data_IF_731334717867
#
_entry.id   IF_731334717867
#
_cell.length_a   1.000
_cell.length_b   1.000
_cell.length_c   1.000
_cell.angle_alpha   90.00
_cell.angle_beta   90.00
_cell.angle_gamma   90.00
#
_symmetry.space_group_name_H-M   'P 1'
#
loop_
_entity.id
_entity.type
_entity.pdbx_description
1 polymer ?
#
# COMPACT_ATOMS: atom_id res chain seq x y z
N UNK A 1 8.39 1.12 21.06
CA UNK A 1 8.36 1.83 19.64
C UNK A 1 9.58 1.40 18.68
N UNK A 2 9.55 0.08 19.07
CA UNK A 2 10.63 -0.49 18.51
C UNK A 2 10.19 -1.55 17.38
N UNK A 3 9.16 -1.48 17.05
CA UNK A 3 8.32 -2.52 16.10
C UNK A 3 8.47 -1.85 14.69
N UNK A 4 7.59 -1.11 14.40
CA UNK A 4 7.38 -0.67 12.89
C UNK A 4 8.89 0.34 12.90
N UNK A 5 9.36 0.87 13.86
CA UNK A 5 10.17 1.65 13.26
C UNK A 5 11.62 1.19 13.59
N UNK A 6 11.97 0.06 14.21
CA UNK A 6 12.33 -1.19 13.75
C UNK A 6 12.80 -1.83 12.85
N UNK A 7 11.42 -2.11 11.83
CA UNK A 7 11.73 -2.51 10.66
C UNK A 7 11.70 -1.72 9.39
N UNK A 8 11.86 -0.68 9.78
CA UNK A 8 12.19 0.49 9.03
C UNK A 8 13.32 0.78 8.68
N UNK A 9 14.18 0.25 10.01
CA UNK A 9 15.96 0.84 10.50
C UNK A 9 15.96 -0.52 9.94
N UNK A 10 15.68 -1.57 9.50
CA UNK A 10 16.21 -3.30 9.17
C UNK A 10 16.35 -3.13 7.64
N UNK A 11 15.75 -1.75 6.81
CA UNK A 11 16.31 -1.49 5.65
C UNK A 11 17.19 -0.73 5.70
N UNK A 12 18.03 -1.13 6.10
CA UNK A 12 19.33 -1.02 5.76
C UNK A 12 19.64 -0.38 4.71
N UNK A 13 19.93 1.00 4.64
CA UNK A 13 20.41 1.88 3.35
C UNK A 13 21.93 1.74 3.32
N UNK A 14 22.43 0.40 2.93
CA UNK A 14 24.14 0.28 2.67
C UNK A 14 24.64 1.27 1.52
N UNK A 15 23.77 1.96 0.52
CA UNK A 15 24.24 2.49 -0.48
C UNK A 15 22.72 3.67 -0.94
N UNK A 16 23.55 4.91 -1.62
CA UNK A 16 22.52 5.76 -2.23
C UNK A 16 21.92 4.94 -3.39
N UNK A 17 22.16 4.11 -3.91
CA UNK A 17 21.39 3.17 -5.20
C UNK A 17 20.44 2.55 -4.60
N UNK A 18 20.64 2.14 -3.08
CA UNK A 18 19.81 0.78 -2.80
C UNK A 18 18.10 2.09 -2.45
N UNK A 19 18.30 3.16 -1.84
CA UNK A 19 17.50 4.07 -1.55
C UNK A 19 16.62 4.71 -2.96
N UNK A 20 17.46 4.91 -3.92
CA UNK A 20 17.08 5.26 -4.88
C UNK A 20 15.87 3.75 -5.71
N UNK A 21 15.93 2.90 -5.26
CA UNK A 21 15.35 1.05 -5.61
C UNK A 21 14.18 1.34 -4.89
N UNK A 22 14.48 1.61 -3.38
CA UNK A 22 13.49 1.67 -2.62
C UNK A 22 12.23 2.68 -3.01
N UNK A 23 12.79 4.08 -3.20
CA UNK A 23 12.10 4.73 -3.41
C UNK A 23 10.85 4.86 -4.89
N UNK A 24 11.77 3.74 -5.77
CA UNK A 24 11.04 3.51 -7.34
C UNK A 24 9.91 2.80 -6.62
N UNK A 25 10.34 1.82 -6.21
CA UNK A 25 9.58 0.70 -5.24
C UNK A 25 8.02 1.18 -4.81
N UNK A 26 8.45 2.40 -3.34
CA UNK A 26 7.47 2.81 -2.77
C UNK A 26 6.09 4.02 -3.84
N UNK A 27 7.39 4.77 -4.74
CA UNK A 27 6.30 5.39 -5.95
C UNK A 27 5.60 4.66 -6.25
N UNK A 28 5.65 2.93 -6.75
CA UNK A 28 5.02 2.33 -7.82
C UNK A 28 3.46 1.58 -6.94
N UNK A 29 3.99 1.56 -5.57
CA UNK A 29 3.29 0.82 -4.61
C UNK A 29 2.16 2.04 -4.42
N UNK A 30 2.66 2.87 -4.38
CA UNK A 30 1.88 4.00 -3.65
C UNK A 30 0.73 4.42 -5.04
N UNK A 31 1.21 4.66 -6.19
CA UNK A 31 0.45 5.11 -7.42
C UNK A 31 -0.66 3.91 -7.61
N UNK A 32 0.18 2.87 -7.83
CA UNK A 32 -1.20 1.62 -8.03
C UNK A 32 -2.39 1.56 -6.85
N UNK A 33 -1.93 1.79 -5.60
CA UNK A 33 -2.88 1.63 -4.74
C UNK A 33 -3.73 3.09 -4.88
N UNK A 34 -3.51 4.27 -5.16
CA UNK A 34 -4.23 5.16 -5.64
C UNK A 34 -5.12 5.54 -6.83
N UNK A 35 -4.46 4.90 -7.67
CA UNK A 35 -5.08 4.36 -9.22
C UNK A 35 -6.03 3.74 -9.18
N UNK A 36 -5.95 2.13 -8.23
CA UNK A 36 -7.05 1.26 -8.46
C UNK A 36 -8.22 2.03 -7.33
N UNK A 37 -8.48 3.13 -6.57
CA UNK A 37 -9.46 3.83 -5.71
C UNK A 37 -9.98 4.59 -7.10
N UNK A 38 -9.17 5.68 -7.59
CA UNK A 38 -10.24 6.39 -8.85
C UNK A 38 -10.38 5.64 -9.63
N UNK A 39 -10.12 4.33 -10.47
CA UNK A 39 -10.68 3.39 -11.10
C UNK A 39 -12.03 2.74 -10.84
N UNK A 40 -11.63 2.33 -9.97
CA UNK A 40 -12.70 1.40 -9.39
C UNK A 40 -14.15 2.55 -9.00
N UNK A 41 -13.76 3.98 -8.38
CA UNK A 41 -14.30 4.97 -8.61
C UNK A 41 -15.44 5.48 -9.84
N UNK A 42 -15.20 5.31 -10.53
CA UNK A 42 -14.74 5.71 -12.12
C UNK A 42 -15.34 4.71 -12.71
N UNK A 43 -15.36 3.18 -12.39
CA UNK A 43 -15.94 1.90 -12.79
C UNK A 43 -17.47 2.15 -12.14
N UNK A 44 -18.02 2.76 -10.80
CA UNK A 44 -19.07 3.27 -10.13
C UNK A 44 -20.00 4.47 -10.42
N UNK A 45 -19.18 5.13 -10.97
CA UNK A 45 -19.70 5.75 -12.05
C UNK A 45 -19.38 7.41 -11.43
N UNK A 46 -18.10 7.79 -10.33
CA UNK A 46 -17.66 9.22 -10.02
C UNK A 46 -16.61 9.37 -11.15
N UNK A 47 -16.56 10.49 -12.43
CA UNK A 47 -15.90 10.71 -13.16
C UNK A 47 -14.38 11.68 -12.50
N UNK A 48 -14.87 11.87 -11.40
CA UNK A 48 -13.77 12.85 -10.05
C UNK A 48 -12.51 12.83 -10.26
N UNK A 49 -12.01 11.69 -10.71
CA UNK A 49 -10.63 11.48 -10.54
C UNK A 49 -10.21 11.59 -11.97
N UNK A 50 -10.81 10.88 -13.12
CA UNK A 50 -10.67 10.88 -14.37
C UNK A 50 -10.35 12.61 -14.59
N UNK A 51 -11.35 13.32 -14.33
CA UNK A 51 -11.03 14.94 -14.70
C UNK A 51 -10.12 15.70 -13.79
N UNK A 52 -10.06 15.47 -12.54
CA UNK A 52 -8.80 15.52 -12.66
C UNK A 52 -7.50 15.30 -12.66
N UNK A 53 -7.19 14.05 -13.95
CA UNK A 53 -6.06 13.58 -14.70
C UNK A 53 -5.43 12.67 -13.26
N UNK A 54 -6.10 12.01 -12.69
CA UNK A 54 -5.72 11.28 -11.37
C UNK A 54 -5.46 9.91 -11.96
N UNK A 55 -5.97 9.03 -12.98
CA UNK A 55 -6.20 7.71 -13.59
C UNK A 55 -4.78 7.72 -14.31
N UNK A 56 -3.77 7.56 -13.85
CA UNK A 56 -2.90 7.72 -14.11
C UNK A 56 -1.50 7.12 -12.98
N UNK A 57 -0.27 5.52 -13.51
CA UNK A 57 0.47 5.14 -13.45
C UNK A 57 1.92 6.41 -12.97
N UNK A 58 1.95 7.29 -13.17
CA UNK A 58 2.63 8.85 -13.14
C UNK A 58 2.55 9.17 -11.76
N UNK A 59 3.45 8.62 -10.90
CA UNK A 59 3.90 8.71 -9.76
C UNK A 59 4.17 10.27 -9.72
N UNK A 60 3.92 10.94 -9.85
CA UNK A 60 4.19 12.40 -10.02
C UNK A 60 3.02 13.26 -9.54
N UNK A 61 1.79 12.81 -10.08
CA UNK A 61 0.37 13.22 -10.18
C UNK A 61 -0.14 12.77 -8.31
N UNK A 62 0.74 11.64 -7.86
CA UNK A 62 0.62 10.88 -6.70
C UNK A 62 1.17 11.46 -5.93
N UNK A 63 2.33 12.42 -6.09
CA UNK A 63 3.31 12.98 -4.68
C UNK A 63 2.56 14.17 -4.12
N UNK A 64 2.57 14.48 -2.73
CA UNK A 64 2.29 15.62 -2.13
C UNK A 64 3.76 15.99 -1.53
N UNK A 65 3.73 17.49 -1.54
CA UNK A 65 5.03 18.11 -1.16
C UNK A 65 5.12 17.73 0.36
N UNK A 66 3.55 17.94 0.78
CA UNK A 66 3.76 18.34 2.65
C UNK A 66 4.05 17.08 2.95
N UNK A 67 3.46 15.93 2.63
CA UNK A 67 3.55 14.24 2.56
C UNK A 67 5.37 14.24 2.59
N UNK A 68 5.84 14.72 1.46
CA UNK A 68 7.29 14.17 1.28
C UNK A 68 7.55 15.41 2.15
N UNK A 69 8.15 16.43 2.68
CA UNK A 69 8.25 17.11 4.11
C UNK A 69 8.17 16.45 5.29
N UNK A 70 6.90 16.08 5.53
CA UNK A 70 6.62 15.19 6.86
C UNK A 70 7.85 13.77 6.72
N UNK A 71 7.80 12.92 5.37
CA UNK A 71 8.30 12.38 5.41
C UNK A 71 10.04 12.18 5.83
N UNK A 72 10.55 13.29 5.02
CA UNK A 72 12.01 13.71 5.27
C UNK A 72 12.39 14.34 6.65
N UNK A 73 11.69 14.28 7.42
CA UNK A 73 11.35 15.04 8.77
C UNK A 73 11.38 14.58 9.73
N UNK A 74 10.10 13.56 9.75
CA UNK A 74 9.92 12.87 10.68
C UNK A 74 9.69 11.41 10.50
N UNK A 75 10.46 11.17 8.83
CA UNK A 75 10.01 9.46 8.45
C UNK A 75 8.96 9.00 8.39
N UNK A 76 7.42 10.06 8.60
CA UNK A 76 6.10 9.65 8.21
C UNK A 76 5.56 10.31 6.93
N UNK A 77 4.97 10.23 6.24
CA UNK A 77 4.33 11.04 5.25
C UNK A 77 3.18 10.36 4.38
N UNK A 78 2.64 11.53 3.46
CA UNK A 78 1.16 10.80 2.82
C UNK A 78 1.51 10.85 1.43
N UNK A 79 0.74 10.61 0.77
CA UNK A 79 0.83 10.55 -0.96
C UNK A 79 -0.89 11.78 -1.19
N UNK A 80 -0.74 12.38 -1.79
CA UNK A 80 -2.10 12.90 -2.38
C UNK A 80 -3.26 11.85 -2.54
N UNK A 81 -4.23 12.05 -1.89
CA UNK A 81 -5.55 11.19 -2.07
C UNK A 81 -5.81 11.42 -3.39
N UNK A 82 -6.38 10.37 -4.05
CA UNK A 82 -7.04 10.72 -5.48
C UNK A 82 -8.55 10.68 -4.62
N UNK A 83 -9.13 11.95 -5.41
CA UNK A 83 -10.43 12.61 -5.52
C UNK A 83 -11.31 12.07 -5.68
N UNK A 84 -12.24 11.60 -4.98
CA UNK A 84 -13.83 11.06 -4.68
C UNK A 84 -15.47 11.75 -4.39
N UNK A 85 -16.21 11.49 -5.42
CA UNK A 85 -17.06 12.10 -4.83
C UNK A 85 -18.45 11.89 -5.15
N UNK A 86 -18.66 11.04 -3.46
CA UNK A 86 -20.00 10.10 -3.37
C UNK A 86 -21.19 10.77 -3.92
N UNK A 87 -21.36 11.44 -4.20
CA UNK A 87 -22.53 12.33 -4.89
C UNK A 87 -22.84 11.78 -6.39
N UNK A 88 -22.31 10.97 -7.12
CA UNK A 88 -21.79 9.97 -8.38
C UNK A 88 -22.18 8.87 -8.20
N UNK A 89 -21.95 7.94 -6.93
CA UNK A 89 -22.83 7.10 -7.02
C UNK A 89 -23.90 6.55 -6.44
N UNK A 90 -24.50 5.49 -7.35
CA UNK A 90 -25.86 5.06 -7.27
C UNK A 90 -26.03 4.69 -5.81
N UNK A 91 -24.98 3.77 -5.11
CA UNK A 91 -25.34 3.30 -3.65
C UNK A 91 -24.01 3.72 -2.52
N UNK A 92 -24.40 5.40 -2.33
CA UNK A 92 -23.21 5.87 -2.05
C UNK A 92 -22.05 5.40 -0.97
N UNK A 93 -22.42 4.42 -0.05
CA UNK A 93 -21.64 4.03 1.53
C UNK A 93 -21.34 2.43 0.78
N UNK A 94 -21.94 1.67 -0.60
CA UNK A 94 -21.62 0.83 -0.70
C UNK A 94 -20.48 1.07 -1.81
N UNK A 95 -20.63 1.54 -2.65
CA UNK A 95 -19.87 1.72 -3.65
C UNK A 95 -18.64 3.04 -3.29
N UNK A 96 -18.40 3.88 -2.02
CA UNK A 96 -17.85 4.32 -1.74
C UNK A 96 -17.10 3.05 -0.50
N UNK A 97 -17.48 2.17 -0.12
CA UNK A 97 -16.59 0.81 0.73
C UNK A 97 -15.81 0.18 -0.28
N UNK A 98 -16.56 -0.23 -1.76
CA UNK A 98 -15.71 -0.95 -2.81
C UNK A 98 -14.62 0.11 -3.36
N UNK A 99 -14.87 1.08 -3.58
CA UNK A 99 -13.68 2.21 -3.48
C UNK A 99 -12.33 1.93 -2.53
N UNK A 100 -13.00 2.43 -0.86
CA UNK A 100 -11.99 2.16 -0.42
C UNK A 100 -10.98 0.75 -0.28
N UNK A 101 -12.07 -0.25 -0.26
CA UNK A 101 -10.98 -1.71 -0.51
C UNK A 101 -10.45 -1.88 -1.76
N UNK A 102 -10.32 -1.09 -2.96
CA UNK A 102 -9.82 -1.43 -4.55
C UNK A 102 -8.49 -0.95 -3.84
N UNK A 103 -8.12 -0.42 -3.15
CA UNK A 103 -6.85 0.67 -3.04
C UNK A 103 -5.83 -0.96 -2.32
N UNK A 104 -6.34 -1.20 -0.87
CA UNK A 104 -5.43 -2.39 0.39
C UNK A 104 -5.60 -3.69 -0.97
N UNK A 105 -6.54 -4.05 -1.44
CA UNK A 105 -6.78 -5.22 -2.67
C UNK A 105 -5.77 -5.49 -3.57
N UNK A 106 -5.90 -4.27 -4.09
CA UNK A 106 -4.68 -4.33 -5.26
C UNK A 106 -3.50 -4.26 -4.75
N UNK A 107 -2.88 -3.71 -3.95
CA UNK A 107 -1.43 -4.31 -2.97
C UNK A 107 -1.46 -5.24 -2.53
N UNK A 108 -2.50 -6.01 -2.26
CA UNK A 108 -2.02 -7.50 -2.09
C UNK A 108 -2.07 -8.61 -3.76
N UNK A 109 -2.66 -7.58 -4.34
CA UNK A 109 -2.41 -8.46 -5.88
C UNK A 109 -1.18 -8.19 -5.76
N UNK A 110 -0.38 -7.22 -6.17
CA UNK A 110 0.87 -6.39 -6.46
C UNK A 110 1.96 -7.14 -5.67
N UNK A 111 1.60 -7.13 -4.16
CA UNK A 111 2.57 -7.58 -3.36
C UNK A 111 2.71 -9.19 -4.16
N UNK A 112 1.95 -9.59 -4.39
CA UNK A 112 1.83 -11.65 -5.13
C UNK A 112 2.80 -11.55 -6.46
N UNK A 113 2.41 -10.38 -6.95
CA UNK A 113 2.95 -10.53 -8.23
C UNK A 113 4.50 -9.90 -8.28
N UNK A 114 4.60 -9.69 -7.21
CA UNK A 114 6.05 -9.28 -6.69
C UNK A 114 6.80 -10.12 -6.28
N UNK A 115 6.31 -11.25 -5.61
CA UNK A 115 6.44 -12.42 -4.92
C UNK A 115 7.21 -13.26 -5.97
N UNK A 116 6.61 -13.58 -7.15
CA UNK A 116 6.36 -14.20 -8.04
C UNK A 116 7.66 -13.86 -9.02
N UNK A 117 7.80 -12.09 -9.04
CA UNK A 117 8.91 -11.48 -10.18
C UNK A 117 10.32 -11.89 -8.78
N UNK A 118 10.51 -11.56 -7.75
CA UNK A 118 10.90 -11.57 -6.95
C UNK A 118 12.01 -12.87 -7.31
N UNK A 119 11.48 -14.64 -7.18
CA UNK A 119 11.59 -15.60 -7.05
C UNK A 119 11.94 -15.81 -8.12
N UNK A 120 11.96 -15.07 -9.69
CA UNK A 120 11.99 -15.76 -10.87
C UNK A 120 13.54 -14.87 -11.16
N UNK A 121 14.02 -13.83 -10.43
CA UNK A 121 15.05 -13.18 -10.52
C UNK A 121 15.88 -13.35 -9.15
N UNK A 122 15.84 -13.57 -8.30
CA UNK A 122 16.63 -14.25 -7.29
C UNK A 122 17.31 -15.59 -7.79
N UNK A 123 16.55 -16.39 -8.35
CA UNK A 123 17.37 -17.24 -9.40
C UNK A 123 18.12 -17.31 -9.96
N UNK A 124 17.44 -16.15 -10.97
CA UNK A 124 18.74 -15.96 -12.36
C UNK A 124 19.45 -15.25 -11.45
N UNK A 125 19.66 -14.27 -10.97
CA UNK A 125 21.19 -13.95 -9.99
C UNK A 125 22.00 -14.86 -9.75
N UNK A 126 21.16 -16.27 -8.72
CA UNK A 126 22.13 -17.05 -8.03
C UNK A 126 23.12 -17.72 -9.37
N UNK A 127 22.87 -17.49 -10.79
CA UNK A 127 23.13 -18.22 -11.40
C UNK A 127 24.07 -17.21 -12.28
N UNK A 128 23.99 -15.94 -12.73
CA UNK A 128 24.53 -15.15 -13.13
C UNK A 128 25.29 -13.93 -12.72
N UNK A 129 25.31 -14.08 -11.22
CA UNK A 129 25.96 -13.28 -10.27
C UNK A 129 26.26 -11.66 -10.99
N UNK A 130 25.11 -10.93 -11.91
CA UNK A 130 24.86 -9.83 -12.62
C UNK A 130 23.81 -8.98 -11.44
N UNK A 131 25.17 -7.68 -11.63
CA UNK A 131 24.06 -6.81 -10.89
C UNK A 131 23.45 -6.06 -11.17
N UNK A 132 22.98 -6.14 -12.57
CA UNK A 132 21.89 -5.75 -12.79
C UNK A 132 20.60 -6.36 -12.50
N UNK A 133 20.64 -7.53 -12.49
CA UNK A 133 19.37 -8.88 -12.10
C UNK A 133 19.30 -9.02 -10.63
N UNK A 134 20.86 -8.36 -9.82
CA UNK A 134 20.29 -8.10 -8.29
C UNK A 134 19.27 -7.28 -8.25
N UNK A 135 19.86 -5.87 -9.11
CA UNK A 135 18.66 -4.69 -9.03
C UNK A 135 17.32 -4.82 -9.02
N UNK A 136 16.96 -5.50 -9.79
CA UNK A 136 15.48 -6.09 -10.11
C UNK A 136 14.98 -6.93 -9.74
N UNK A 137 15.67 -8.03 -8.50
CA UNK A 137 15.12 -9.12 -7.53
C UNK A 137 15.11 -8.24 -6.38
N UNK A 138 16.29 -7.20 -6.06
CA UNK A 138 15.69 -5.79 -4.79
C UNK A 138 14.97 -4.99 -5.47
N UNK A 139 14.45 -4.81 -6.44
CA UNK A 139 12.84 -3.78 -6.80
C UNK A 139 11.88 -4.52 -6.15
N UNK A 140 11.62 -5.84 -6.70
CA UNK A 140 10.96 -6.39 -6.77
C UNK A 140 10.21 -6.86 -4.76
N UNK A 141 11.82 -7.48 -4.13
CA UNK A 141 11.66 -7.84 -2.90
C UNK A 141 10.76 -6.36 -1.96
N UNK A 142 11.87 -5.15 -2.14
CA UNK A 142 10.62 -3.68 -1.85
C UNK A 142 9.45 -3.71 -2.31
N UNK A 143 8.92 -4.02 -3.28
CA UNK A 143 7.58 -4.27 -3.74
C UNK A 143 6.42 -5.06 -2.94
N UNK A 144 7.08 -6.47 -2.85
CA UNK A 144 6.75 -7.00 -2.11
C UNK A 144 5.87 -6.41 -0.56
N UNK A 145 7.24 -6.35 -0.33
CA UNK A 145 7.08 -5.63 1.56
C UNK A 145 6.52 -4.19 1.65
N UNK A 146 6.73 -3.66 0.58
CA UNK A 146 5.90 -2.35 1.00
C UNK A 146 4.42 -2.21 0.39
N UNK A 147 3.82 -3.40 -0.50
CA UNK A 147 2.54 -3.47 -1.07
C UNK A 147 1.67 -4.31 0.18
N UNK A 148 3.02 -5.36 0.82
CA UNK A 148 1.84 -6.25 1.96
C UNK A 148 1.46 -5.14 2.91
N UNK A 149 2.70 -4.30 3.45
CA UNK A 149 2.34 -3.32 4.46
C UNK A 149 1.54 -2.49 3.88
N UNK A 150 1.26 -1.51 3.19
CA UNK A 150 0.30 -0.73 2.69
C UNK A 150 -0.89 -1.50 2.61
N UNK A 151 -1.33 -2.80 2.17
CA UNK A 151 -2.49 -3.46 2.09
C UNK A 151 -3.24 -3.36 3.86
N UNK A 152 -2.34 -3.91 4.74
CA UNK A 152 -2.44 -4.17 5.67
C UNK A 152 -2.86 -3.12 6.86
N UNK A 153 -1.84 -2.29 6.81
CA UNK A 153 -2.41 -0.65 7.05
C UNK A 153 -3.37 -0.31 6.79
N UNK A 154 -3.81 0.33 5.41
CA UNK A 154 -5.24 0.57 5.19
C UNK A 154 -6.27 -0.40 5.27
N UNK A 155 -6.07 -1.65 5.90
CA UNK A 155 -7.09 -2.38 6.26
C UNK A 155 -7.70 -1.73 7.58
N UNK A 156 -6.65 -1.31 8.51
CA UNK A 156 -7.30 -0.88 10.30
C UNK A 156 -8.44 0.15 9.53
N UNK A 157 -9.25 -0.40 10.38
CA UNK A 157 -10.67 0.56 10.78
C UNK A 157 -10.12 1.60 11.06
N UNK A 158 -9.48 2.70 10.98
CA UNK A 158 -9.09 3.75 11.76
C UNK A 158 -9.27 5.06 10.83
N UNK A 159 -9.79 5.67 11.15
CA UNK A 159 -9.99 7.65 10.21
C UNK A 159 -8.41 7.39 10.00
N UNK A 160 -7.76 8.29 9.04
CA UNK A 160 -8.47 8.54 7.47
C UNK A 160 -8.34 6.66 6.80
N UNK A 161 -7.77 5.64 7.24
CA UNK A 161 -7.54 4.53 6.70
C UNK A 161 -8.67 4.04 5.90
N UNK A 162 -8.25 3.72 4.98
CA UNK A 162 -9.69 2.85 3.74
C UNK A 162 -10.49 1.96 4.49
N UNK A 163 -9.44 1.09 5.26
CA UNK A 163 -10.44 0.13 5.95
C UNK A 163 -11.92 0.85 7.20
N UNK A 164 -11.50 2.13 7.84
CA UNK A 164 -12.50 2.48 8.14
C UNK A 164 -13.54 3.24 7.33
N UNK A 165 -13.77 3.50 6.19
CA UNK A 165 -14.87 3.50 5.27
C UNK A 165 -15.64 2.15 4.68
N UNK A 166 -14.62 1.55 4.77
CA UNK A 166 -15.49 -0.29 4.65
C UNK A 166 -16.22 -0.46 5.86
N UNK A 167 -15.70 -0.71 6.72
CA UNK A 167 -16.39 -0.72 8.48
C UNK A 167 -17.39 0.43 8.58
N UNK A 168 -17.39 1.69 8.35
CA UNK A 168 -18.59 2.71 8.47
C UNK A 168 -19.93 2.50 7.42
N UNK A 169 -19.53 1.80 6.37
CA UNK A 169 -20.50 1.52 5.40
C UNK A 169 -21.46 0.32 5.79
N UNK A 170 -21.07 -0.44 6.68
CA UNK A 170 -21.69 -1.80 7.67
C UNK A 170 -22.55 -0.99 8.67
N UNK A 171 -22.45 0.24 8.96
CA UNK A 171 -23.19 1.25 10.48
C UNK A 171 -24.79 1.68 9.70
N UNK A 172 -25.41 2.03 10.60
CA UNK A 172 -26.59 2.14 10.30
C UNK A 172 -26.47 3.91 9.60
N UNK A 173 -27.05 4.54 8.78
CA UNK A 173 -26.73 5.91 8.32
C UNK A 173 -26.73 6.71 9.86
N UNK A 174 -27.09 6.92 10.49
CA UNK A 174 -26.88 8.32 11.60
C UNK A 174 -25.47 7.75 12.29
N UNK A 175 -25.26 6.34 12.32
CA UNK A 175 -23.52 6.48 12.49
C UNK A 175 -22.59 6.48 11.62
N UNK A 176 -23.07 5.78 10.53
CA UNK A 176 -21.99 6.52 9.30
C UNK A 176 -21.77 8.29 9.09
N UNK A 177 -22.97 8.98 9.14
CA UNK A 177 -23.11 10.40 8.90
C UNK A 177 -21.76 10.93 10.27
N UNK A 178 -21.94 10.48 11.30
CA UNK A 178 -21.82 10.62 12.49
C UNK A 178 -20.23 10.55 12.62
N UNK A 179 -19.64 9.40 12.21
CA UNK A 179 -18.17 8.99 12.22
C UNK A 179 -17.79 10.24 11.30
N UNK A 180 -18.30 10.35 9.72
CA UNK A 180 -17.43 10.96 8.97
C UNK A 180 -17.82 12.64 9.17
N UNK A 181 -18.06 12.73 10.34
CA UNK A 181 -18.22 14.23 10.67
C UNK A 181 -16.83 14.12 11.57
N UNK A 182 -16.08 13.18 12.25
CA UNK A 182 -15.13 13.05 13.15
C UNK A 182 -13.91 12.63 12.54
N UNK A 183 -13.93 12.44 11.09
CA UNK A 183 -13.16 11.81 10.25
C UNK A 183 -11.55 12.82 10.64
N UNK A 184 -12.06 14.02 10.34
CA UNK A 184 -11.11 14.78 10.21
C UNK A 184 -10.12 14.86 11.27
N UNK A 185 -10.52 14.28 12.66
CA UNK A 185 -9.96 13.89 13.88
C UNK A 185 -8.87 12.68 13.44
N UNK A 186 -9.45 11.87 12.79
CA UNK A 186 -8.45 10.44 13.05
C UNK A 186 -7.30 10.80 12.11
N UNK A 187 -6.54 11.21 11.76
CA UNK A 187 -5.03 11.68 11.26
C UNK A 187 -4.67 11.89 12.85
N UNK A 188 -4.86 12.82 13.74
CA UNK A 188 -4.42 13.16 15.14
C UNK A 188 -4.29 11.72 16.07
N UNK A 189 -5.67 10.46 15.64
CA UNK A 189 -5.56 9.70 16.31
C UNK A 189 -4.72 8.35 16.17
N UNK A 190 -4.91 8.44 14.93
CA UNK A 190 -3.65 7.76 14.12
C UNK A 190 -2.20 8.16 14.37
N UNK A 191 -1.72 9.19 14.42
CA UNK A 191 -0.79 9.44 14.87
C UNK A 191 -0.15 9.16 16.30
N UNK A 192 -1.33 9.79 17.33
CA UNK A 192 -1.30 9.11 18.73
C UNK A 192 -0.84 7.50 18.79
N UNK A 193 -2.04 6.36 18.18
CA UNK A 193 -1.71 5.21 18.16
C UNK A 193 -0.94 4.87 17.37
N UNK A 194 0.80 5.39 16.58
CA UNK A 194 1.70 4.91 15.81
C UNK A 194 2.32 5.40 16.84
N UNK A 195 2.17 6.72 17.93
CA UNK A 195 3.41 7.19 18.63
C UNK A 195 3.45 6.11 19.75
N UNK A 196 2.01 5.48 20.26
CA UNK A 196 2.69 4.94 21.68
C UNK A 196 2.16 3.49 20.91
N UNK A 197 2.63 3.15 20.11
CA UNK A 197 3.09 1.55 19.47
C UNK A 197 2.07 0.53 19.51
N UNK A 198 0.73 1.05 19.60
CA UNK A 198 -0.28 0.08 20.14
C UNK A 198 -0.72 -0.77 19.02
N UNK A 199 -0.18 -0.05 17.49
CA UNK A 199 -0.51 -0.72 16.84
C UNK A 199 0.79 -1.80 15.68
N UNK A 200 2.09 -1.44 16.12
CA UNK A 200 3.14 -2.71 16.35
C UNK A 200 2.80 -3.83 16.00
N UNK A 201 2.50 -4.28 17.50
CA UNK A 201 1.88 -5.83 17.33
C UNK A 201 0.72 -6.30 16.40
N UNK A 202 -0.22 -5.50 16.39
CA UNK A 202 -1.23 -6.58 15.34
C UNK A 202 -0.77 -5.80 13.74
N UNK A 203 -0.22 -4.66 13.69
CA UNK A 203 0.57 -4.40 12.14
C UNK A 203 1.67 -5.41 11.76
N UNK A 204 2.35 -5.78 12.61
CA UNK A 204 3.62 -7.00 12.28
C UNK A 204 2.39 -8.13 12.06
N UNK A 205 1.80 -9.03 13.24
CA UNK A 205 1.38 -9.62 13.13
C UNK A 205 0.44 -9.72 11.69
N UNK A 206 -0.22 -9.39 11.38
CA UNK A 206 -1.27 -9.37 10.05
C UNK A 206 -0.18 -9.04 8.90
N UNK A 207 0.80 -8.57 8.61
CA UNK A 207 1.86 -8.06 7.74
C UNK A 207 2.95 -9.39 7.77
N UNK A 208 3.29 -9.80 8.46
CA UNK A 208 3.75 -11.19 8.40
C UNK A 208 3.23 -12.77 8.38
N UNK A 209 1.90 -12.63 8.93
CA UNK A 209 0.77 -13.59 8.33
C UNK A 209 0.45 -13.38 6.92
N UNK A 210 0.32 -12.09 6.22
CA UNK A 210 0.19 -11.98 4.62
C UNK A 210 1.06 -12.36 3.85
N UNK A 211 2.70 -12.12 4.53
CA UNK A 211 3.67 -12.39 3.65
C UNK A 211 4.53 -13.20 3.57
N UNK A 212 4.06 -14.46 4.72
CA UNK A 212 3.96 -16.05 4.50
C UNK A 212 2.87 -16.81 3.83
N UNK A 213 1.71 -16.21 3.56
CA UNK A 213 0.83 -16.56 2.70
C UNK A 213 0.81 -16.41 1.35
N UNK A 214 1.49 -15.23 0.92
CA UNK A 214 1.69 -15.20 -0.27
C UNK A 214 3.05 -15.60 -0.91
N UNK A 215 4.72 -15.89 -0.19
CA UNK A 215 5.27 -16.79 0.07
C UNK A 215 4.96 -18.26 -0.39
N UNK A 216 4.13 -18.82 0.38
CA UNK A 216 4.02 -20.11 0.16
C UNK A 216 3.26 -20.60 -0.77
N UNK A 217 2.29 -19.59 -1.28
CA UNK A 217 1.68 -19.71 -2.86
C UNK A 217 2.70 -19.29 -4.05
N UNK A 218 3.19 -18.43 -4.08
CA UNK A 218 3.76 -17.77 -5.11
C UNK A 218 5.16 -17.95 -5.25
N UNK A 219 6.12 -18.99 -4.58
CA UNK A 219 7.54 -19.59 -4.82
C UNK A 219 7.67 -20.77 -5.44
N UNK A 220 6.48 -21.35 -6.25
CA UNK A 220 5.69 -22.12 -7.11
C UNK A 220 6.76 -21.96 -8.45
N UNK A 221 6.93 -21.18 -9.00
CA UNK A 221 8.00 -21.06 -10.32
C UNK A 221 9.69 -20.97 -9.84
N UNK A 222 10.18 -20.96 -9.08
CA UNK A 222 11.48 -20.93 -8.32
C UNK A 222 11.39 -22.60 -8.06
N UNK A 223 10.58 -22.93 -7.70
CA UNK A 223 10.08 -24.46 -7.16
C UNK A 223 10.49 -25.32 -8.76
N UNK A 224 9.72 -24.90 -9.97
CA UNK A 224 9.85 -25.32 -11.06
C UNK A 224 11.14 -25.67 -11.67
N UNK A 225 11.25 -23.96 -11.45
CA UNK A 225 12.81 -23.61 -12.42
C UNK A 225 13.84 -24.76 -11.40
N UNK A 226 14.03 -25.46 -10.57
CA UNK A 226 14.91 -26.10 -9.76
C UNK A 226 15.03 -27.46 -9.92
N UNK A 227 13.38 -28.04 -10.78
CA UNK A 227 12.66 -29.23 -10.73
C UNK A 227 13.85 -29.63 -11.79
N UNK A 228 13.50 -28.58 -12.83
CA UNK A 228 13.74 -28.81 -14.62
C UNK A 228 15.49 -28.76 -14.81
N UNK A 229 16.38 -28.85 -13.37
CA UNK A 229 17.65 -28.66 -13.83
C UNK A 229 18.49 -29.76 -13.06
#
# INVERSE_FOLDING_TARGET
>A
MDGFVAWLKQLQFDGVWQTAVLVAASLLCITFHETCHGLTAYWLGDPTAKRAGRLTLNPLRHIDIGGLLMMALFRFGWAKPVPVDMRYFKHPKRDMALTAAAGPLSNVLLAYLAVLLYGVFAYWYYFSGSTAVYVFALFFYYVEIISAGLAVFNVFPIPPLDGSKVLFSCLSDKAYLWLMRYERYGMALLMLLLLTGVLDVPLEFLRDGLLNGLEAIGTWPVQLLLALR
#
